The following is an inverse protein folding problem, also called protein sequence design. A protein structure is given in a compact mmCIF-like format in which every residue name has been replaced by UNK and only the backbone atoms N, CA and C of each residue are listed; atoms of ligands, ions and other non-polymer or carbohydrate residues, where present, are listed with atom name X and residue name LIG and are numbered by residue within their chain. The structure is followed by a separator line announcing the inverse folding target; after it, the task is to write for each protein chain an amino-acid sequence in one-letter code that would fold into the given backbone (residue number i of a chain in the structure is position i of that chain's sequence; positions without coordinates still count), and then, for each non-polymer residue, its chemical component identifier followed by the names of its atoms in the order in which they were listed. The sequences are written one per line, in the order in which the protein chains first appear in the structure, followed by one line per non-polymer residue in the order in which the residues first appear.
data_IF_379601257309
#
_entry.id   IF_379601257309
#
_cell.length_a   1.000
_cell.length_b   1.000
_cell.length_c   1.000
_cell.angle_alpha   90.00
_cell.angle_beta   90.00
_cell.angle_gamma   90.00
#
_symmetry.space_group_name_H-M   'P 1'
#
loop_
_entity.id
_entity.type
_entity.pdbx_description
1 polymer ?
#
# COMPACT_ATOMS: atom_id res chain seq x y z
N UNK A 1 29.04 -9.55 3.94
CA UNK A 1 28.21 -9.27 5.53
C UNK A 1 27.12 -9.37 4.88
N UNK A 2 26.66 -10.58 5.97
CA UNK A 2 25.06 -11.68 5.70
C UNK A 2 24.29 -10.85 6.41
N UNK A 3 23.12 -9.47 5.73
CA UNK A 3 22.17 -9.45 6.14
C UNK A 3 21.28 -9.99 6.68
N UNK A 4 20.81 -10.59 7.83
CA UNK A 4 20.19 -11.35 8.70
C UNK A 4 18.98 -10.21 8.34
N UNK A 5 18.09 -11.37 7.11
CA UNK A 5 16.80 -11.13 7.23
C UNK A 5 15.86 -11.67 8.49
N UNK A 6 15.71 -10.74 9.36
CA UNK A 6 14.98 -10.74 10.26
C UNK A 6 13.35 -10.78 10.29
N UNK A 7 13.26 -11.99 10.36
CA UNK A 7 11.66 -12.43 9.88
C UNK A 7 11.05 -12.11 11.45
N UNK A 8 9.97 -11.31 11.31
CA UNK A 8 9.06 -10.98 12.52
C UNK A 8 8.62 -12.07 13.10
N UNK A 9 8.73 -12.40 14.97
CA UNK A 9 8.08 -13.56 15.18
C UNK A 9 6.56 -13.58 14.92
N UNK A 10 6.16 -14.55 15.11
CA UNK A 10 4.51 -14.78 14.87
C UNK A 10 3.43 -13.95 16.13
N UNK A 11 3.06 -13.44 15.96
CA UNK A 11 2.01 -12.36 16.70
C UNK A 11 2.35 -10.99 16.75
N UNK A 12 3.49 -10.38 16.12
CA UNK A 12 4.67 -9.45 16.79
C UNK A 12 3.86 -8.18 15.55
N UNK A 13 3.33 -7.18 15.92
CA UNK A 13 3.02 -5.99 14.38
C UNK A 13 4.26 -5.58 13.67
N UNK A 14 4.50 -5.63 12.67
CA UNK A 14 5.61 -5.13 12.16
C UNK A 14 5.92 -3.64 11.97
N UNK A 15 4.43 -2.88 12.00
CA UNK A 15 3.91 -1.11 12.54
C UNK A 15 3.03 -1.95 13.18
N UNK A 16 2.88 -0.26 14.47
CA UNK A 16 2.16 -0.18 15.35
C UNK A 16 2.30 1.59 15.40
N UNK A 17 0.65 2.14 15.31
CA UNK A 17 0.74 3.67 15.86
C UNK A 17 -0.27 3.60 16.48
N UNK A 18 -0.09 4.59 17.65
CA UNK A 18 -0.91 4.81 18.47
C UNK A 18 -1.39 6.24 19.18
N UNK A 19 -3.00 6.47 19.19
CA UNK A 19 -3.29 7.89 19.54
C UNK A 19 -3.13 8.70 18.34
N UNK A 20 -3.31 8.24 17.24
CA UNK A 20 -3.32 9.65 16.12
C UNK A 20 -4.40 10.44 16.17
N UNK A 21 -3.79 11.44 16.45
CA UNK A 21 -4.69 12.93 16.61
C UNK A 21 -4.36 13.40 15.25
N UNK A 22 -5.32 14.44 14.56
CA UNK A 22 -5.32 14.70 13.38
C UNK A 22 -6.13 16.03 13.25
N UNK A 23 -5.76 17.32 12.80
CA UNK A 23 -6.57 18.89 13.14
C UNK A 23 -6.07 19.35 11.59
N UNK A 24 -7.40 19.70 11.21
CA UNK A 24 -7.57 20.92 10.58
C UNK A 24 -7.92 21.83 10.54
N UNK A 25 -7.60 22.79 10.93
CA UNK A 25 -8.04 24.33 11.40
C UNK A 25 -8.76 23.97 12.64
N UNK A 26 -10.13 24.14 12.54
CA UNK A 26 -11.41 23.49 13.50
C UNK A 26 -11.95 22.13 13.35
N UNK A 27 -11.51 21.29 12.44
CA UNK A 27 -11.90 20.04 11.97
C UNK A 27 -10.83 19.16 12.38
N UNK A 28 -11.08 17.83 13.63
CA UNK A 28 -10.40 16.59 13.92
C UNK A 28 -10.88 16.05 12.73
N UNK A 29 -9.67 15.62 11.71
CA UNK A 29 -9.94 14.74 11.10
C UNK A 29 -9.53 13.03 10.73
N UNK A 30 -8.54 13.10 12.58
CA UNK A 30 -8.72 11.88 13.27
C UNK A 30 -8.61 12.32 14.76
N UNK A 31 -8.75 11.42 15.30
CA UNK A 31 -9.15 11.30 17.42
C UNK A 31 -8.80 10.03 17.44
N UNK A 32 -7.55 10.29 18.47
CA UNK A 32 -6.96 8.96 19.12
C UNK A 32 -7.10 7.70 18.38
N UNK A 33 -6.73 7.27 17.24
CA UNK A 33 -6.71 6.47 16.22
C UNK A 33 -5.70 5.66 16.48
N UNK A 34 -5.91 4.60 16.55
CA UNK A 34 -4.83 3.32 16.88
C UNK A 34 -5.12 2.44 15.63
N UNK A 35 -3.67 1.67 14.78
CA UNK A 35 -3.66 0.96 13.68
C UNK A 35 -2.21 0.28 13.91
N UNK A 36 -2.51 -1.05 13.49
CA UNK A 36 -1.16 -1.64 13.28
C UNK A 36 -1.53 -2.63 12.14
N UNK A 37 -0.13 -3.15 11.67
CA UNK A 37 0.26 -4.12 10.11
C UNK A 37 1.52 -5.20 11.00
N UNK A 38 0.96 -6.04 10.41
CA UNK A 38 1.72 -7.61 10.82
C UNK A 38 2.33 -7.83 9.36
N UNK A 39 2.76 -8.43 9.76
CA UNK A 39 3.76 -9.19 8.24
C UNK A 39 3.17 -10.40 8.07
N UNK A 40 2.96 -10.53 6.76
CA UNK A 40 1.95 -11.50 6.15
C UNK A 40 0.82 -11.28 6.69
N UNK A 41 -0.19 -10.56 6.32
CA UNK A 41 -0.83 -9.83 6.73
C UNK A 41 -1.76 -9.08 5.28
N UNK A 42 -3.08 -9.28 5.44
CA UNK A 42 -4.11 -7.98 4.79
C UNK A 42 -4.85 -7.20 5.79
N UNK A 43 -4.76 -6.46 6.07
CA UNK A 43 -5.62 -5.56 6.70
C UNK A 43 -6.20 -4.21 6.09
N UNK A 44 -7.44 -4.73 5.87
CA UNK A 44 -8.37 -3.76 5.40
C UNK A 44 -8.75 -2.87 6.07
N UNK A 45 -8.64 -1.23 5.57
CA UNK A 45 -8.98 -0.02 6.26
C UNK A 45 -10.55 0.80 5.93
N UNK A 46 -11.62 0.44 6.15
CA UNK A 46 -12.92 0.68 5.64
C UNK A 46 -13.56 1.93 6.40
N UNK A 47 -14.66 2.43 5.71
CA UNK A 47 -15.26 3.65 6.30
C UNK A 47 -15.84 4.42 5.58
N UNK A 48 -16.60 5.33 5.72
CA UNK A 48 -17.68 5.95 4.07
C UNK A 48 -16.11 7.51 4.27
N UNK A 49 -17.07 7.90 3.27
CA UNK A 49 -16.25 9.10 2.86
C UNK A 49 -15.83 9.93 3.85
N UNK A 50 -14.94 10.66 4.31
CA UNK A 50 -15.00 11.73 5.49
C UNK A 50 -14.74 10.88 6.80
N UNK A 51 -14.27 9.87 6.43
CA UNK A 51 -14.10 8.70 7.61
C UNK A 51 -12.86 8.95 8.24
N UNK A 52 -12.06 9.31 7.82
CA UNK A 52 -10.42 9.60 7.66
C UNK A 52 -9.10 8.85 7.56
N UNK A 53 -9.53 7.96 6.43
CA UNK A 53 -9.03 6.68 5.96
C UNK A 53 -7.72 7.18 5.26
N UNK A 54 -7.54 8.57 4.31
CA UNK A 54 -7.07 8.88 3.63
C UNK A 54 -5.85 9.88 4.44
N UNK A 55 -6.48 10.36 5.94
CA UNK A 55 -5.55 10.99 6.54
C UNK A 55 -4.80 10.35 7.30
N UNK A 56 -5.32 9.05 7.85
CA UNK A 56 -4.76 8.07 8.59
C UNK A 56 -3.08 7.73 7.65
N UNK A 57 -4.12 7.48 6.41
CA UNK A 57 -2.58 6.58 5.30
C UNK A 57 -1.35 7.83 5.20
N UNK A 58 -1.82 9.18 5.12
CA UNK A 58 -1.18 10.06 4.79
C UNK A 58 -0.13 10.41 6.13
N UNK A 59 -0.83 10.21 7.33
CA UNK A 59 0.11 10.28 8.57
C UNK A 59 1.25 9.36 8.63
N UNK A 60 0.77 7.53 8.34
CA UNK A 60 1.70 6.65 8.55
C UNK A 60 2.64 6.75 7.14
N UNK A 61 2.53 7.13 6.25
CA UNK A 61 3.37 7.71 5.01
C UNK A 61 4.25 8.79 5.09
N UNK A 62 3.89 9.68 6.72
CA UNK A 62 4.98 10.68 6.81
C UNK A 62 4.37 12.09 5.82
N UNK A 63 3.28 12.33 4.64
CA UNK A 63 2.83 13.18 3.86
C UNK A 63 2.24 14.24 5.02
N UNK A 64 1.54 14.03 6.09
CA UNK A 64 1.17 14.68 6.45
C UNK A 64 0.89 13.82 7.97
N UNK A 65 2.27 14.33 8.62
CA UNK A 65 2.39 13.53 10.05
C UNK A 65 1.35 13.44 11.22
N UNK A 66 0.55 12.90 11.98
CA UNK A 66 -0.35 13.20 13.23
C UNK A 66 0.24 14.35 14.07
N UNK A 67 -0.67 15.23 14.26
CA UNK A 67 -0.43 16.08 15.83
C UNK A 67 0.13 15.38 16.60
N UNK A 68 -0.43 14.16 16.84
CA UNK A 68 -0.45 13.60 18.17
C UNK A 68 0.46 12.12 17.75
N UNK A 69 0.65 11.50 17.69
CA UNK A 69 0.86 10.09 18.11
C UNK A 69 2.29 9.31 18.11
N UNK A 70 1.87 8.12 18.47
CA UNK A 70 3.36 7.37 18.99
C UNK A 70 3.23 6.25 17.58
N UNK A 71 4.61 5.86 17.39
CA UNK A 71 4.49 4.96 16.34
C UNK A 71 5.59 3.87 16.74
N UNK A 72 5.74 2.43 16.49
CA UNK A 72 6.87 1.30 16.83
C UNK A 72 6.85 0.85 15.61
N UNK A 73 8.02 0.22 15.44
CA UNK A 73 8.28 -0.77 14.18
C UNK A 73 8.96 -1.83 14.53
N UNK A 74 8.59 -2.58 14.38
CA UNK A 74 9.10 -3.69 15.27
C UNK A 74 9.74 -3.94 16.72
N UNK A 75 8.82 -2.96 17.22
CA UNK A 75 8.46 -2.87 18.55
C UNK A 75 9.49 -1.66 19.03
N UNK A 76 10.45 -1.17 17.82
CA UNK A 76 11.35 -0.04 18.16
C UNK A 76 10.59 1.70 18.43
N UNK A 77 10.70 1.92 18.71
CA UNK A 77 9.93 3.54 18.76
C UNK A 77 10.77 4.60 17.41
N UNK A 78 9.66 5.13 16.46
CA UNK A 78 9.33 5.69 15.18
C UNK A 78 9.63 6.66 15.12
N UNK A 79 9.96 7.61 14.10
CA UNK A 79 9.11 8.71 14.04
C UNK A 79 8.88 8.54 12.48
N UNK A 80 7.59 9.02 11.74
CA UNK A 80 7.10 9.01 11.14
C UNK A 80 6.52 10.53 10.33
N UNK A 81 7.70 11.27 10.17
CA UNK A 81 7.49 12.53 9.85
C UNK A 81 7.94 12.88 8.32
N UNK A 82 8.31 12.24 7.49
CA UNK A 82 8.70 12.60 6.48
C UNK A 82 8.55 11.30 5.72
N UNK A 83 7.95 11.49 4.07
CA UNK A 83 7.90 10.16 3.37
C UNK A 83 9.13 9.46 3.29
N UNK A 84 10.49 10.02 3.18
CA UNK A 84 11.99 9.32 3.51
C UNK A 84 11.86 8.57 4.80
N UNK A 85 11.33 8.62 6.03
CA UNK A 85 10.94 8.10 7.23
C UNK A 85 9.64 7.06 7.20
N UNK A 86 9.29 6.81 6.31
CA UNK A 86 7.71 5.79 6.08
C UNK A 86 8.49 5.20 4.85
N UNK A 87 9.45 5.11 3.70
CA UNK A 87 10.36 4.75 2.94
C UNK A 87 11.52 3.58 3.45
N UNK A 88 12.53 4.06 4.93
CA UNK A 88 13.76 3.89 5.29
C UNK A 88 13.15 2.69 5.91
N UNK A 89 12.01 2.76 6.32
CA UNK A 89 11.17 1.70 7.71
C UNK A 89 10.66 0.13 6.40
N UNK A 90 11.11 1.27 5.24
CA UNK A 90 10.35 -0.51 4.14
C UNK A 90 8.81 -0.01 4.01
N UNK A 91 8.12 1.43 4.13
CA UNK A 91 6.83 1.28 3.91
C UNK A 91 6.54 1.99 2.22
N UNK A 92 5.96 1.88 1.65
CA UNK A 92 5.77 1.71 0.10
C UNK A 92 4.25 2.07 -0.42
N UNK A 93 3.85 3.10 -0.68
CA UNK A 93 2.26 3.68 -1.01
C UNK A 93 1.93 3.39 -1.62
N UNK A 94 0.86 3.03 -2.66
CA UNK A 94 0.34 3.42 -4.06
C UNK A 94 -1.15 3.74 -3.72
N UNK A 95 -1.20 5.32 -4.35
CA UNK A 95 -2.28 5.97 -4.17
C UNK A 95 -3.39 5.96 -5.52
N UNK A 96 -4.31 6.53 -4.83
CA UNK A 96 -5.72 6.09 -5.95
C UNK A 96 -5.08 6.91 -7.60
N UNK A 97 -4.67 7.67 -7.62
CA UNK A 97 -3.99 8.47 -8.48
C UNK A 97 -2.59 7.81 -8.60
N UNK A 98 -2.09 6.68 -9.77
CA UNK A 98 -1.22 5.38 -9.84
C UNK A 98 0.45 6.81 -10.16
N UNK A 99 0.09 7.72 -10.47
CA UNK A 99 1.30 8.64 -11.13
C UNK A 99 2.17 8.08 -11.87
N UNK A 100 1.73 7.87 -12.96
CA UNK A 100 2.10 6.83 -14.01
C UNK A 100 2.50 7.81 -15.14
N UNK A 101 3.50 8.37 -15.99
CA UNK A 101 3.71 8.83 -17.38
C UNK A 101 3.67 7.81 -18.88
N UNK A 102 2.20 8.15 -18.95
CA UNK A 102 1.47 7.76 -20.11
C UNK A 102 2.13 7.23 -21.43
N UNK A 103 3.10 8.10 -21.55
CA UNK A 103 3.96 8.71 -22.70
C UNK A 103 5.14 7.52 -22.90
N UNK A 104 5.51 7.08 -21.82
CA UNK A 104 6.82 6.40 -21.17
C UNK A 104 6.27 4.82 -21.28
N UNK A 105 7.31 3.75 -21.64
CA UNK A 105 6.89 2.10 -21.09
C UNK A 105 7.15 1.98 -19.73
N UNK A 106 6.67 0.67 -19.43
CA UNK A 106 6.86 0.17 -18.45
C UNK A 106 7.82 -0.03 -17.72
N UNK A 107 9.22 0.02 -17.82
CA UNK A 107 10.39 0.20 -17.56
C UNK A 107 10.72 1.55 -17.11
N UNK A 108 10.59 2.53 -18.21
CA UNK A 108 10.77 3.71 -17.67
C UNK A 108 9.93 4.26 -16.67
N UNK A 109 8.95 3.79 -16.33
CA UNK A 109 7.78 4.01 -15.46
C UNK A 109 8.00 3.39 -13.87
N UNK A 110 8.59 2.03 -14.00
CA UNK A 110 9.46 1.61 -12.67
C UNK A 110 10.56 2.21 -12.53
N UNK A 111 11.30 2.46 -13.03
CA UNK A 111 12.17 3.03 -12.45
C UNK A 111 12.87 4.37 -12.19
N UNK A 112 11.36 5.59 -12.49
CA UNK A 112 11.01 7.08 -12.76
C UNK A 112 11.31 7.36 -11.18
N UNK A 113 12.54 7.90 -11.51
CA UNK A 113 13.29 8.77 -9.97
C UNK A 113 14.28 7.49 -9.36
N UNK A 114 14.37 6.71 -10.18
CA UNK A 114 15.07 5.44 -9.41
C UNK A 114 16.55 4.74 -10.58
N UNK A 115 16.60 5.36 -11.63
CA UNK A 115 17.26 5.07 -12.67
C UNK A 115 18.45 4.56 -12.14
N UNK A 116 18.56 3.19 -13.25
CA UNK A 116 20.46 2.87 -12.58
C UNK A 116 21.09 3.52 -13.54
N UNK A 117 22.26 3.71 -13.29
CA UNK A 117 23.18 4.38 -14.46
C UNK A 117 24.78 3.46 -14.29
N UNK A 118 25.21 3.38 -15.59
CA UNK A 118 26.51 3.03 -15.23
C UNK A 118 27.77 4.23 -15.88
N UNK A 119 29.04 3.75 -15.86
CA UNK A 119 29.76 4.45 -16.50
C UNK A 119 29.91 4.97 -17.96
N UNK A 120 29.59 5.41 -18.79
CA UNK A 120 29.77 5.36 -20.24
C UNK A 120 30.92 5.23 -20.45
N UNK A 121 31.26 4.85 -22.08
CA UNK A 121 32.62 4.32 -22.92
C UNK A 121 33.80 5.10 -22.27
N UNK A 122 33.29 6.51 -22.45
CA UNK A 122 34.52 7.01 -22.03
C UNK A 122 35.11 7.34 -20.31
N UNK A 123 34.01 6.73 -19.52
CA UNK A 123 34.08 7.23 -17.87
C UNK A 123 33.78 8.33 -17.71
N UNK A 124 33.80 9.66 -18.38
CA UNK A 124 33.27 10.86 -18.19
C UNK A 124 31.56 11.40 -17.53
N UNK A 125 30.76 10.52 -18.71
CA UNK A 125 29.71 10.47 -18.59
C UNK A 125 28.66 9.19 -17.47
N UNK A 126 27.69 9.41 -17.00
CA UNK A 126 26.74 8.26 -16.48
C UNK A 126 25.79 8.43 -17.54
N UNK A 127 25.77 7.33 -18.10
CA UNK A 127 24.39 6.58 -18.42
C UNK A 127 23.78 5.65 -18.25
N UNK A 128 22.04 5.62 -18.57
CA UNK A 128 21.10 4.87 -18.23
C UNK A 128 21.63 3.30 -18.61
N UNK A 129 21.44 2.63 -17.52
CA UNK A 129 22.01 1.35 -17.83
C UNK A 129 20.23 0.37 -17.70
N UNK A 130 20.05 1.12 -19.74
CA UNK A 130 18.54 0.41 -20.00
C UNK A 130 18.49 -1.05 -19.62
N UNK A 131 19.98 -2.16 -19.82
CA UNK A 131 19.37 -3.58 -20.16
C UNK A 131 18.84 -4.15 -18.49
N UNK A 132 19.76 -3.54 -17.45
CA UNK A 132 19.76 -4.00 -16.37
C UNK A 132 18.25 -3.28 -15.63
N UNK A 133 17.55 -2.19 -16.40
CA UNK A 133 16.68 -1.72 -15.74
C UNK A 133 15.49 -3.26 -16.35
N UNK A 134 15.77 -3.20 -17.83
CA UNK A 134 14.79 -4.18 -18.68
C UNK A 134 14.62 -5.29 -17.62
N UNK A 135 15.97 -6.27 -17.13
CA UNK A 135 15.88 -6.93 -17.18
C UNK A 135 15.34 -7.57 -15.38
N UNK A 136 15.50 -6.45 -14.69
CA UNK A 136 14.68 -6.66 -13.50
C UNK A 136 13.44 -6.45 -13.18
N UNK A 137 12.82 -5.19 -14.81
CA UNK A 137 11.83 -5.16 -14.42
C UNK A 137 10.60 -6.57 -14.65
N UNK A 138 11.69 -6.96 -15.69
CA UNK A 138 10.97 -8.83 -16.07
C UNK A 138 11.02 -9.36 -14.85
N UNK A 139 12.32 -9.69 -14.54
CA UNK A 139 12.03 -10.54 -13.08
C UNK A 139 11.12 -10.15 -11.87
N UNK A 140 11.23 -8.97 -11.72
CA UNK A 140 10.04 -8.41 -10.92
C UNK A 140 8.80 -8.68 -11.10
N UNK A 141 7.98 -8.46 -12.79
CA UNK A 141 6.96 -9.09 -12.77
C UNK A 141 6.67 -10.32 -13.14
N UNK A 142 7.77 -11.15 -12.96
CA UNK A 142 7.72 -12.17 -12.93
C UNK A 142 7.03 -13.12 -11.45
N UNK A 143 8.18 -12.20 -10.40
CA UNK A 143 7.74 -12.63 -8.91
C UNK A 143 6.41 -12.59 -8.55
N UNK A 144 6.13 -11.44 -9.27
CA UNK A 144 4.42 -11.11 -8.54
C UNK A 144 3.56 -11.67 -9.46
N UNK A 145 4.23 -12.95 -10.59
CA UNK A 145 3.36 -13.63 -11.38
C UNK A 145 2.31 -12.97 -12.37
N UNK A 146 3.13 -11.70 -12.63
CA UNK A 146 2.06 -11.05 -13.68
C UNK A 146 1.80 -11.22 -15.81
N UNK A 147 1.27 -11.90 -16.20
CA UNK A 147 1.12 -12.19 -17.09
C UNK A 147 0.06 -11.33 -18.25
N UNK A 148 -0.26 -11.10 -17.62
CA UNK A 148 -1.05 -9.83 -18.29
C UNK A 148 -0.30 -8.72 -19.82
N UNK A 149 0.69 -8.38 -19.12
CA UNK A 149 1.99 -7.39 -19.78
C UNK A 149 2.71 -8.24 -20.72
N UNK A 150 2.84 -7.80 -22.10
CA UNK A 150 3.41 -8.84 -23.55
C UNK A 150 4.91 -8.00 -23.45
N UNK A 151 4.64 -7.06 -23.01
CA UNK A 151 6.34 -6.82 -22.70
C UNK A 151 6.57 -5.71 -21.82
N UNK A 152 7.08 -5.16 -21.13
CA UNK A 152 8.20 -4.36 -20.50
C UNK A 152 8.40 -2.89 -21.18
N UNK A 153 8.45 -3.25 -22.50
CA UNK A 153 8.18 -1.69 -23.45
C UNK A 153 7.45 -1.27 -24.13
N UNK A 154 6.17 -1.68 -23.38
CA UNK A 154 4.73 -1.37 -23.75
C UNK A 154 4.76 0.25 -23.11
N UNK A 155 4.11 1.09 -23.89
CA UNK A 155 3.80 2.18 -23.48
C UNK A 155 2.78 2.66 -22.22
N UNK A 156 3.24 2.82 -21.15
CA UNK A 156 1.61 2.66 -20.15
C UNK A 156 0.33 3.70 -20.48
N UNK A 157 0.59 4.24 -21.60
CA UNK A 157 -1.03 4.83 -22.18
C UNK A 157 -1.53 3.99 -22.78
N UNK A 158 -1.10 2.91 -23.39
CA UNK A 158 -2.05 2.04 -24.23
C UNK A 158 -2.85 0.33 -23.24
N UNK A 159 -2.17 0.63 -21.91
CA UNK A 159 -2.43 -0.02 -21.04
C UNK A 159 -3.78 -0.35 -20.22
N UNK A 160 -4.04 -1.55 -20.12
CA UNK A 160 -5.83 -1.06 -19.70
C UNK A 160 -5.44 -0.77 -17.96
N UNK A 161 -7.16 -0.69 -17.57
CA UNK A 161 -6.65 0.13 -15.89
C UNK A 161 -6.24 -0.90 -15.14
N UNK A 162 -6.26 -1.92 -15.14
CA UNK A 162 -5.84 -3.17 -13.99
C UNK A 162 -4.44 -3.69 -14.82
N UNK A 163 -3.46 -3.70 -15.49
CA UNK A 163 -2.57 -3.47 -16.08
C UNK A 163 -1.60 -2.18 -15.51
N UNK A 164 -2.09 -0.80 -15.60
CA UNK A 164 -1.94 0.43 -15.11
C UNK A 164 -1.41 -0.18 -13.59
N UNK A 165 -2.97 -0.22 -12.98
CA UNK A 165 -2.58 -0.61 -11.62
C UNK A 165 -1.31 -1.81 -11.51
N UNK A 166 -1.74 -2.54 -11.74
CA UNK A 166 -0.14 -3.72 -11.50
C UNK A 166 1.26 -3.05 -12.14
N UNK A 167 1.48 -2.50 -12.79
CA UNK A 167 2.63 -1.60 -12.93
C UNK A 167 2.99 -0.52 -11.38
N UNK A 168 1.57 0.42 -11.23
CA UNK A 168 1.83 1.23 -9.97
C UNK A 168 2.09 0.28 -8.77
N UNK A 169 1.70 -1.21 -8.59
CA UNK A 169 1.68 -1.93 -7.70
C UNK A 169 3.20 -2.48 -7.60
N UNK A 170 3.66 -2.92 -8.82
CA UNK A 170 5.31 -3.14 -9.24
C UNK A 170 6.29 -1.94 -8.98
N UNK A 171 6.10 -0.84 -9.29
CA UNK A 171 6.98 0.07 -8.87
C UNK A 171 7.37 0.47 -7.44
N UNK A 172 6.11 0.16 -6.77
CA UNK A 172 6.19 0.10 -5.06
C UNK A 172 7.14 -1.48 -4.83
N UNK A 173 7.53 -2.08 -5.18
CA UNK A 173 8.17 -3.29 -4.70
C UNK A 173 9.88 -2.91 -4.87
N UNK A 174 9.75 -1.91 -6.37
CA UNK A 174 11.54 -2.08 -6.24
C UNK A 174 12.36 -1.25 -5.51
N UNK A 175 11.52 -1.19 -4.18
CA UNK A 175 12.44 -0.79 -3.30
C UNK A 175 12.47 -1.73 -1.79
N UNK A 176 11.93 -3.04 -2.21
CA UNK A 176 11.99 -4.68 -1.28
C UNK A 176 11.07 -4.06 -0.08
N UNK A 177 9.90 -3.12 -0.14
CA UNK A 177 9.08 -3.07 0.65
C UNK A 177 9.16 -4.09 1.91
N UNK A 178 8.37 -3.91 2.95
CA UNK A 178 8.01 -4.77 4.13
C UNK A 178 6.52 -4.39 4.07
N UNK A 179 6.27 -3.51 4.24
CA UNK A 179 4.33 -2.79 4.10
C UNK A 179 4.45 -2.26 2.90
N UNK A 180 2.89 -2.51 2.22
CA UNK A 180 2.36 -2.01 0.81
C UNK A 180 1.29 -0.96 1.27
N UNK A 181 0.78 -0.03 1.20
CA UNK A 181 -0.06 0.43 1.08
C UNK A 181 -0.72 1.08 0.18
N UNK A 182 -2.25 0.41 -0.31
CA UNK A 182 -3.12 0.14 -1.52
C UNK A 182 -4.33 1.06 -1.15
N UNK A 183 -4.29 2.32 -1.79
CA UNK A 183 -5.42 3.36 -1.33
C UNK A 183 -6.62 2.97 -2.49
N UNK A 184 -7.49 2.36 -2.61
CA UNK A 184 -8.82 2.39 -3.58
C UNK A 184 -8.25 1.32 -4.87
N UNK A 185 -7.52 0.14 -4.80
CA UNK A 185 -6.39 -0.48 -5.81
C UNK A 185 -7.10 -0.77 -6.61
N UNK A 186 -8.54 -0.97 -6.43
CA UNK A 186 -9.73 -1.83 -6.78
C UNK A 186 -10.99 -0.66 -8.09
N UNK A 187 -10.84 0.44 -7.31
CA UNK A 187 -11.34 1.34 -8.32
C UNK A 187 -11.49 1.73 -9.76
N UNK A 188 -12.82 1.50 -10.36
CA UNK A 188 -13.02 2.14 -11.28
C UNK A 188 -12.77 0.75 -12.53
N UNK A 189 -12.49 -0.36 -11.95
CA UNK A 189 -11.84 -1.34 -12.95
C UNK A 189 -12.67 -2.15 -12.73
N UNK A 190 -13.10 -3.27 -14.05
CA UNK A 190 -14.15 -3.65 -14.76
C UNK A 190 -13.83 -5.46 -13.57
N UNK A 191 -14.65 -6.17 -13.73
CA UNK A 191 -14.95 -7.65 -13.12
C UNK A 191 -13.44 -8.62 -12.75
N UNK A 192 -12.96 -8.60 -14.20
CA UNK A 192 -11.91 -9.16 -14.65
C UNK A 192 -10.09 -8.47 -14.05
N UNK A 193 -10.11 -7.08 -14.20
CA UNK A 193 -9.26 -7.07 -13.86
C UNK A 193 -9.20 -6.05 -12.07
N UNK A 194 -10.81 -6.02 -11.40
CA UNK A 194 -10.22 -6.47 -10.09
C UNK A 194 -9.74 -7.33 -9.28
N UNK A 195 -10.10 -8.51 -10.09
CA UNK A 195 -9.79 -10.50 -9.59
C UNK A 195 -8.28 -10.72 -9.81
N UNK A 196 -7.61 -9.72 -11.03
CA UNK A 196 -5.89 -9.84 -11.37
C UNK A 196 -5.47 -9.12 -9.77
N UNK A 197 -6.00 -7.66 -10.04
CA UNK A 197 -5.50 -6.69 -8.40
C UNK A 197 -5.72 -7.53 -7.01
N UNK A 198 -6.76 -8.10 -7.10
CA UNK A 198 -6.90 -9.14 -5.40
C UNK A 198 -6.05 -10.06 -5.29
N UNK A 199 -5.92 -10.99 -6.69
CA UNK A 199 -4.77 -11.79 -6.49
C UNK A 199 -3.18 -11.44 -6.18
N UNK A 200 -3.06 -10.57 -6.91
CA UNK A 200 -1.80 -9.52 -6.68
C UNK A 200 -1.93 -9.32 -5.36
N UNK A 201 -2.67 -8.71 -4.56
CA UNK A 201 -2.94 -8.49 -3.12
C UNK A 201 -2.50 -9.94 -2.48
N UNK A 202 -2.79 -10.98 -2.78
CA UNK A 202 -2.64 -12.13 -2.05
C UNK A 202 -1.45 -12.86 -2.00
N UNK A 203 -0.60 -12.21 -3.47
CA UNK A 203 0.85 -13.02 -3.68
C UNK A 203 1.76 -11.71 -2.90
N UNK A 204 1.53 -10.71 -2.68
CA UNK A 204 2.56 -9.61 -1.38
C UNK A 204 1.75 -10.14 -0.36
N UNK A 205 1.42 -10.74 0.55
CA UNK A 205 0.93 -11.39 1.51
C UNK A 205 1.67 -12.81 1.44
N UNK A 206 1.73 -13.64 0.45
CA UNK A 206 2.02 -15.01 0.35
C UNK A 206 3.60 -14.92 0.37
N UNK A 207 4.55 -13.14 -0.27
CA UNK A 207 5.94 -13.20 0.47
C UNK A 207 5.85 -12.92 1.22
N UNK A 208 5.03 -12.71 2.39
CA UNK A 208 5.60 -11.87 3.65
C UNK A 208 5.34 -10.34 4.27
N UNK A 209 4.81 -10.08 3.18
CA UNK A 209 4.29 -8.65 3.29
C UNK A 209 3.21 -8.02 4.41
N UNK A 210 3.35 -7.51 4.87
CA UNK A 210 2.03 -6.39 5.14
C UNK A 210 1.54 -5.83 4.67
N UNK A 211 0.38 -6.20 3.49
CA UNK A 211 -0.73 -5.08 3.04
C UNK A 211 -1.45 -4.20 3.59
N UNK A 212 -2.03 -2.86 3.59
CA UNK A 212 -2.75 -2.24 4.36
C UNK A 212 -3.80 -1.99 2.93
N UNK A 213 -5.24 -2.63 2.90
CA UNK A 213 -5.98 -2.20 1.36
C UNK A 213 -6.82 -1.36 2.03
N UNK A 214 -7.05 0.31 1.67
CA UNK A 214 -7.85 0.72 1.47
C UNK A 214 -9.21 0.44 0.73
N UNK A 215 -10.42 0.26 0.76
CA UNK A 215 -11.30 0.30 -0.10
C UNK A 215 -12.93 0.53 0.48
N UNK A 216 -14.02 0.95 -0.27
CA UNK A 216 -15.38 1.08 0.01
C UNK A 216 -15.79 0.08 -0.83
N UNK A 217 -15.34 -0.97 -1.04
CA UNK A 217 -15.75 -2.32 -1.84
C UNK A 217 -15.76 -3.23 -0.85
N UNK A 218 -16.71 -3.74 0.21
CA UNK A 218 -16.48 -4.70 1.17
C UNK A 218 -16.48 -5.94 0.19
N UNK A 219 -16.94 -6.15 -0.34
CA UNK A 219 -17.01 -7.15 -1.25
C UNK A 219 -15.34 -7.54 -1.50
N UNK A 220 -14.72 -6.55 -2.71
CA UNK A 220 -13.68 -6.94 -2.49
C UNK A 220 -12.69 -6.91 -1.38
N UNK A 221 -12.81 -6.55 -0.10
CA UNK A 221 -12.39 -6.61 1.24
C UNK A 221 -12.34 -7.94 1.98
N UNK A 222 -13.68 -8.60 1.84
CA UNK A 222 -13.97 -10.08 2.01
C UNK A 222 -13.08 -10.94 1.77
N UNK A 223 -12.36 -11.00 0.30
CA UNK A 223 -12.12 -11.81 -0.40
C UNK A 223 -10.27 -12.21 -0.24
N UNK A 224 -9.77 -10.67 0.42
CA UNK A 224 -7.99 -11.09 0.14
C UNK A 224 -8.04 -10.41 2.00
N UNK A 225 -8.98 -9.37 2.51
CA UNK A 225 -8.49 -9.66 4.36
C UNK A 225 -8.70 -10.05 4.99
N UNK A 226 -7.63 -10.40 6.02
CA UNK A 226 -7.65 -10.74 7.13
C UNK A 226 -8.23 -10.27 8.07
N UNK A 227 -8.13 -8.84 8.28
CA UNK A 227 -8.67 -8.02 9.41
C UNK A 227 -9.40 -6.76 9.24
N UNK A 228 -10.38 -6.06 9.65
CA UNK A 228 -10.96 -5.37 8.37
C UNK A 228 -10.60 -4.06 10.13
N UNK A 229 -10.25 -2.91 9.75
CA UNK A 229 -10.78 -1.39 10.84
C UNK A 229 -11.47 -1.18 10.28
N UNK A 230 -12.54 -0.45 10.80
CA UNK A 230 -13.80 0.37 11.13
C UNK A 230 -13.61 1.75 11.26
N UNK A 231 -13.11 2.86 10.10
CA UNK A 231 -13.01 4.29 10.71
C UNK A 231 -14.29 4.53 10.77
N UNK A 232 -14.99 5.58 11.39
CA UNK A 232 -15.85 6.53 11.33
C UNK A 232 -15.80 7.97 11.93
N UNK A 233 -16.04 8.56 11.37
CA UNK A 233 -16.01 9.95 12.12
C UNK A 233 -14.31 10.32 12.65
N UNK A 234 -13.32 10.21 11.77
CA UNK A 234 -12.23 10.11 12.04
C UNK A 234 -11.54 9.16 14.06
N UNK A 235 -12.74 8.40 13.90
CA UNK A 235 -12.11 7.23 14.71
C UNK A 235 -12.21 6.11 14.69
N UNK A 236 -11.39 4.96 15.25
CA UNK A 236 -11.50 3.47 14.86
C UNK A 236 -12.83 2.73 15.92
N UNK A 237 -13.49 2.67 15.59
CA UNK A 237 -15.01 2.39 16.06
C UNK A 237 -15.48 1.09 15.88
N UNK A 238 -14.41 -0.15 15.33
CA UNK A 238 -14.74 -1.50 15.09
C UNK A 238 -13.29 -2.38 14.98
N UNK A 239 -13.33 -3.33 15.03
CA UNK A 239 -11.93 -4.24 14.01
C UNK A 239 -12.76 -5.65 14.22
N UNK A 240 -12.79 -6.37 12.90
CA UNK A 240 -13.01 -7.54 12.77
C UNK A 240 -12.18 -8.63 12.21
N UNK A 241 -12.02 -9.83 12.68
CA UNK A 241 -11.44 -10.91 11.69
C UNK A 241 -11.94 -11.12 10.28
N UNK A 242 -11.89 -11.21 9.52
CA UNK A 242 -12.48 -11.31 8.54
C UNK A 242 -13.63 -12.51 8.30
N UNK A 243 -12.93 -13.87 8.49
CA UNK A 243 -13.01 -14.89 9.18
C UNK A 243 -14.48 -15.20 10.25
N UNK A 244 -14.81 -14.23 10.69
CA UNK A 244 -15.54 -14.48 12.10
C UNK A 244 -16.67 -12.67 11.93
N UNK A 245 -16.10 -12.92 11.08
CA UNK A 245 -17.03 -11.49 10.67
C UNK A 245 -17.90 -11.32 9.49
N UNK A 246 -19.68 -10.92 9.36
CA UNK A 246 -20.02 -10.83 8.32
C UNK A 246 -19.98 -9.52 7.36
N UNK A 247 -20.87 -9.60 6.44
CA UNK A 247 -21.03 -8.17 6.03
C UNK A 247 -21.71 -7.45 6.40
N UNK A 248 -23.14 -7.77 6.88
CA UNK A 248 -23.91 -6.98 7.36
C UNK A 248 -23.21 -6.10 8.65
N UNK A 249 -22.68 -7.09 9.62
CA UNK A 249 -22.13 -5.96 10.47
C UNK A 249 -20.80 -5.19 10.34
N UNK A 250 -20.41 -5.67 9.28
CA UNK A 250 -19.25 -4.32 8.75
C UNK A 250 -19.62 -3.36 8.61
N UNK A 251 -20.67 -3.12 7.39
CA UNK A 251 -21.71 -2.30 6.71
C UNK A 251 -21.98 -1.70 8.03
N UNK A 252 -23.16 -2.48 9.23
CA UNK A 252 -23.28 -1.22 10.39
C UNK A 252 -22.59 -0.68 10.86
N UNK A 253 -21.58 -1.30 11.26
CA UNK A 253 -20.47 -0.22 11.63
C UNK A 253 -20.13 0.71 10.98
N UNK A 254 -19.85 1.11 9.68
CA UNK A 254 -19.54 1.74 8.80
C UNK A 254 -20.63 3.22 8.46
N UNK A 255 -21.59 2.70 8.70
CA UNK A 255 -23.14 3.50 8.45
C UNK A 255 -23.38 3.98 9.97
N UNK A 256 -22.95 3.24 11.02
CA UNK A 256 -23.52 3.45 12.60
C UNK A 256 -24.78 3.28 12.92
N UNK A 257 -25.31 2.46 12.18
CA UNK A 257 -26.80 1.43 11.99
C UNK A 257 -26.99 0.70 13.55
N UNK A 258 -25.73 0.26 14.35
CA UNK A 258 -25.57 -0.52 15.57
C UNK A 258 -26.06 0.61 16.88
N UNK A 259 -25.41 1.23 16.46
CA UNK A 259 -25.83 3.06 17.60
C UNK A 259 -27.37 3.14 18.16
N UNK A 260 -28.11 2.84 17.06
CA UNK A 260 -29.68 3.05 17.25
C UNK A 260 -30.64 2.04 17.85
N UNK A 261 -29.89 0.78 18.61
CA UNK A 261 -30.69 0.12 19.61
C UNK A 261 -30.26 0.54 20.78
#
# INVERSE_FOLDING_TARGET
MTTSSATAAPGRALLEVKGVTKRFGAVEALTDVDFEVHAGEVVALVGDNGAGKSTLIKAISGIQPGDEYSAAWDGQDVHLNTPQDASRLGIATVYQDLALCDNLDVVANLFLGKEQVEDGPTGVARVLDEIEMEQRSVDLLKSLAVRTLRSVRTEVGSLSGGQRQTVAIARSMLGQPKIVILDEPTAALGVAQTRQVLDLIRRLKEQGLGVVLISHNVLDVFEVADRIVVLRLGRRVATFKTSEANQEEVVAAITGADQVR
#
